data_IF_390310424746
#
_entry.id   IF_390310424746
#
_cell.length_a   1.000
_cell.length_b   1.000
_cell.length_c   1.000
_cell.angle_alpha   90.00
_cell.angle_beta   90.00
_cell.angle_gamma   90.00
#
_symmetry.space_group_name_H-M   'P 1'
#
loop_
_entity.id
_entity.type
_entity.pdbx_description
1 polymer ?
#
# COMPACT_ATOMS: atom_id res chain seq x y z
N UNK A 1 15.82 10.36 -5.91
CA UNK A 1 14.86 9.12 -6.33
C UNK A 1 15.18 7.92 -7.10
N UNK A 2 16.14 7.90 -8.19
CA UNK A 2 16.95 6.54 -8.81
C UNK A 2 17.37 6.18 -7.83
N UNK A 3 18.36 6.86 -6.88
CA UNK A 3 19.49 5.97 -6.10
C UNK A 3 18.31 5.11 -5.05
N UNK A 4 17.65 5.55 -4.68
CA UNK A 4 16.76 4.73 -3.83
C UNK A 4 15.99 3.46 -4.50
N UNK A 5 15.47 3.94 -5.68
CA UNK A 5 14.90 2.85 -6.31
C UNK A 5 15.71 1.69 -6.65
N UNK A 6 17.01 2.28 -6.84
CA UNK A 6 18.71 1.38 -7.23
C UNK A 6 18.76 0.57 -5.89
N UNK A 7 18.70 0.93 -4.82
CA UNK A 7 19.03 0.40 -3.76
C UNK A 7 18.16 -0.83 -3.26
N UNK A 8 16.38 -0.09 -3.30
CA UNK A 8 15.30 -1.34 -3.45
C UNK A 8 15.66 -2.49 -4.33
N UNK A 9 16.01 -2.01 -5.64
CA UNK A 9 15.52 -3.54 -6.50
C UNK A 9 17.16 -4.15 -6.76
N UNK A 10 18.25 -3.96 -5.58
CA UNK A 10 19.38 -4.15 -5.37
C UNK A 10 19.09 -5.60 -4.12
N UNK A 11 18.48 -4.51 -3.28
CA UNK A 11 18.00 -5.60 -1.70
C UNK A 11 17.07 -7.03 -2.32
N UNK A 12 15.91 -6.45 -3.89
CA UNK A 12 15.11 -7.58 -4.06
C UNK A 12 16.16 -8.24 -4.97
N UNK A 13 16.89 -7.80 -5.67
CA UNK A 13 18.36 -9.22 -6.34
C UNK A 13 19.06 -9.74 -5.62
N UNK A 14 19.55 -9.08 -4.23
CA UNK A 14 20.06 -9.50 -3.62
C UNK A 14 19.59 -10.75 -2.55
N UNK A 15 18.33 -10.62 -2.28
CA UNK A 15 17.36 -11.54 -1.67
C UNK A 15 17.31 -12.84 -2.27
N UNK A 16 17.12 -12.32 -3.85
CA UNK A 16 16.82 -13.15 -4.57
C UNK A 16 18.07 -14.25 -4.77
N UNK A 17 19.61 -13.79 -4.88
CA UNK A 17 20.15 -14.04 -5.54
C UNK A 17 20.98 -15.20 -4.03
N UNK A 18 20.56 -14.81 -2.80
CA UNK A 18 20.61 -15.23 -1.96
C UNK A 18 19.57 -16.57 -1.71
N UNK A 19 18.66 -16.70 -1.64
CA UNK A 19 17.64 -17.74 -1.45
C UNK A 19 17.83 -18.48 -2.61
N UNK A 20 18.10 -18.41 -4.09
CA UNK A 20 18.89 -19.01 -5.07
C UNK A 20 19.91 -19.85 -4.53
N UNK A 21 21.36 -19.38 -3.68
CA UNK A 21 22.76 -19.46 -3.25
C UNK A 21 22.19 -20.91 -2.19
N UNK A 22 21.39 -20.51 -1.50
CA UNK A 22 21.04 -21.34 -0.06
C UNK A 22 20.41 -22.73 -0.64
N UNK A 23 19.65 -22.80 -1.88
CA UNK A 23 19.43 -24.02 -2.39
C UNK A 23 19.85 -24.95 -3.22
N UNK A 24 21.13 -24.05 -3.75
CA UNK A 24 21.93 -24.64 -4.81
C UNK A 24 23.31 -25.61 -4.47
N UNK A 25 23.12 -25.42 -3.06
CA UNK A 25 23.80 -26.97 -2.81
C UNK A 25 23.15 -28.17 -2.54
N UNK A 26 22.06 -28.08 -3.05
CA UNK A 26 20.95 -29.73 -2.43
C UNK A 26 20.71 -30.63 -3.46
N UNK A 27 20.93 -30.15 -4.68
CA UNK A 27 20.64 -30.91 -6.08
C UNK A 27 20.74 -30.32 -7.89
N UNK A 28 21.25 -30.67 -8.73
CA UNK A 28 22.27 -30.78 -9.75
C UNK A 28 20.98 -30.72 -10.76
N UNK A 29 20.14 -31.70 -10.82
CA UNK A 29 19.00 -31.62 -11.23
C UNK A 29 17.31 -30.63 -11.12
N UNK A 30 17.67 -30.47 -10.19
CA UNK A 30 15.77 -29.30 -9.98
C UNK A 30 16.48 -27.87 -10.10
N UNK A 31 17.78 -27.59 -10.81
CA UNK A 31 18.01 -26.27 -11.45
C UNK A 31 17.72 -25.93 -12.74
N UNK A 32 17.23 -26.53 -13.37
CA UNK A 32 16.07 -26.11 -14.34
C UNK A 32 15.07 -25.81 -14.60
N UNK A 33 14.61 -26.48 -13.92
CA UNK A 33 12.98 -26.32 -13.67
C UNK A 33 12.81 -25.11 -12.59
N UNK A 34 13.33 -25.38 -11.11
CA UNK A 34 13.46 -23.88 -10.65
C UNK A 34 14.10 -22.61 -11.35
N UNK A 35 14.86 -22.79 -11.96
CA UNK A 35 15.11 -21.41 -13.04
C UNK A 35 13.71 -21.07 -13.78
N UNK A 36 13.41 -22.00 -14.41
CA UNK A 36 11.90 -21.56 -15.55
C UNK A 36 10.69 -21.30 -14.87
N UNK A 37 10.79 -21.70 -13.15
CA UNK A 37 10.18 -21.83 -12.36
C UNK A 37 10.21 -19.96 -11.71
N UNK A 38 11.01 -19.78 -11.34
CA UNK A 38 11.84 -18.23 -11.35
C UNK A 38 11.20 -17.22 -12.44
N UNK A 39 11.68 -17.54 -13.53
CA UNK A 39 11.25 -16.51 -15.21
C UNK A 39 9.99 -16.39 -15.34
N UNK A 40 9.11 -17.65 -15.26
CA UNK A 40 7.60 -17.49 -14.97
C UNK A 40 7.39 -16.56 -13.85
N UNK A 41 7.56 -16.83 -12.63
CA UNK A 41 7.05 -15.86 -11.61
C UNK A 41 7.59 -14.43 -11.58
N UNK A 42 8.82 -14.61 -12.47
CA UNK A 42 9.19 -12.83 -12.45
C UNK A 42 8.73 -12.57 -13.98
N UNK A 43 7.97 -13.19 -14.83
CA UNK A 43 6.95 -12.90 -16.05
C UNK A 43 5.59 -12.56 -15.21
N UNK A 44 5.30 -13.63 -14.23
CA UNK A 44 3.93 -13.36 -13.73
C UNK A 44 3.94 -12.05 -12.94
N UNK A 45 5.05 -11.97 -12.13
CA UNK A 45 5.42 -10.18 -11.47
C UNK A 45 5.31 -9.05 -12.51
N UNK A 46 6.14 -9.24 -13.69
CA UNK A 46 6.26 -8.22 -14.54
C UNK A 46 4.77 -8.07 -15.15
N UNK A 47 4.46 -9.07 -15.18
CA UNK A 47 2.17 -8.79 -16.02
C UNK A 47 1.87 -8.23 -14.46
N UNK A 48 1.69 -8.43 -13.60
CA UNK A 48 1.13 -8.13 -12.18
C UNK A 48 1.35 -6.29 -12.01
N UNK A 49 3.00 -6.83 -12.05
CA UNK A 49 3.33 -5.21 -12.26
C UNK A 49 2.28 -4.10 -13.56
N UNK A 50 2.60 -4.77 -14.83
CA UNK A 50 2.05 -4.44 -15.73
C UNK A 50 0.37 -3.82 -15.46
N UNK A 51 -0.72 -5.08 -15.02
CA UNK A 51 -1.66 -4.78 -14.83
C UNK A 51 -2.01 -3.46 -13.65
N UNK A 52 -1.21 -3.82 -12.69
CA UNK A 52 -1.16 -2.61 -12.01
C UNK A 52 -0.46 -1.08 -12.26
N UNK A 53 -0.06 -1.17 -13.21
CA UNK A 53 0.45 -0.05 -14.25
C UNK A 53 -0.59 0.35 -15.15
N UNK A 54 -1.12 -0.45 -15.82
CA UNK A 54 -2.78 -0.62 -16.53
C UNK A 54 -3.70 0.45 -15.60
N UNK A 55 -4.18 -0.14 -14.37
CA UNK A 55 -4.72 0.78 -13.27
C UNK A 55 -3.59 1.74 -13.21
N UNK A 56 -2.60 2.17 -13.19
CA UNK A 56 -1.63 2.99 -12.96
C UNK A 56 -1.90 3.91 -13.95
N UNK A 57 -2.08 3.74 -15.42
CA UNK A 57 -2.38 4.62 -16.54
C UNK A 57 -3.84 5.36 -16.27
N UNK A 58 -4.97 4.97 -16.10
CA UNK A 58 -6.18 5.68 -15.57
C UNK A 58 -5.68 6.85 -13.95
N UNK A 59 -4.99 6.15 -13.03
CA UNK A 59 -4.33 6.92 -12.21
C UNK A 59 -3.41 7.92 -12.79
N UNK A 60 -2.76 7.68 -14.20
CA UNK A 60 -2.09 8.90 -14.32
C UNK A 60 -2.25 10.22 -14.96
N UNK A 61 -3.81 9.69 -15.85
CA UNK A 61 -4.19 10.89 -16.60
C UNK A 61 -5.03 10.99 -15.37
N UNK A 62 -5.59 10.50 -14.19
CA UNK A 62 -5.94 11.20 -13.03
C UNK A 62 -4.71 12.54 -12.29
N UNK A 63 -3.34 11.63 -12.44
CA UNK A 63 -2.10 13.01 -11.99
C UNK A 63 -2.04 13.50 -13.12
N UNK A 64 -2.00 13.41 -14.49
CA UNK A 64 -1.47 14.82 -15.43
C UNK A 64 -2.52 16.27 -14.65
N UNK A 65 -3.82 15.76 -13.98
CA UNK A 65 -4.54 16.60 -13.71
C UNK A 65 -4.37 17.59 -12.33
N UNK A 66 -3.33 16.79 -11.61
CA UNK A 66 -2.50 17.43 -10.47
C UNK A 66 -2.01 18.61 -11.17
N UNK A 67 -2.04 19.94 -10.33
CA UNK A 67 -1.50 20.73 -10.76
C UNK A 67 0.37 20.88 -9.57
N UNK A 68 0.54 20.34 -8.74
CA UNK A 68 1.61 20.23 -8.08
C UNK A 68 1.89 19.22 -8.44
N UNK A 69 3.30 19.68 -8.62
CA UNK A 69 4.74 18.67 -8.69
C UNK A 69 5.04 17.75 -8.11
N UNK A 70 4.72 18.04 -6.66
CA UNK A 70 5.40 17.48 -5.35
C UNK A 70 3.89 16.31 -5.00
N UNK A 71 3.25 16.27 -5.49
CA UNK A 71 1.72 15.44 -5.11
C UNK A 71 1.72 14.84 -6.04
N UNK A 72 2.06 14.71 -7.23
CA UNK A 72 1.94 13.76 -8.14
C UNK A 72 3.14 12.89 -8.34
N UNK A 73 4.28 13.41 -7.48
CA UNK A 73 5.98 12.49 -7.04
C UNK A 73 5.21 11.76 -5.87
N UNK A 74 4.60 12.27 -5.00
CA UNK A 74 4.45 11.64 -3.79
C UNK A 74 3.43 10.57 -4.25
N UNK A 75 2.32 11.02 -4.96
CA UNK A 75 1.48 10.06 -5.32
C UNK A 75 2.41 8.14 -6.03
N UNK A 76 2.82 9.09 -7.04
CA UNK A 76 3.40 7.34 -7.31
C UNK A 76 4.47 6.59 -7.20
N UNK A 77 5.12 7.64 -6.13
CA UNK A 77 5.76 7.03 -5.11
C UNK A 77 5.25 5.91 -3.97
N UNK A 78 4.13 6.59 -3.35
CA UNK A 78 3.88 6.07 -2.59
C UNK A 78 2.81 4.43 -3.76
N UNK A 79 2.11 4.37 -4.15
CA UNK A 79 1.89 3.65 -4.86
C UNK A 79 3.39 2.99 -5.55
N UNK A 80 3.83 2.76 -6.01
CA UNK A 80 5.17 2.30 -6.46
C UNK A 80 5.61 1.46 -5.17
N UNK A 81 5.64 2.09 -4.11
CA UNK A 81 5.98 1.52 -2.80
C UNK A 81 5.61 -0.10 -2.37
N UNK A 82 3.86 1.06 -2.41
CA UNK A 82 3.19 -0.52 -1.67
C UNK A 82 3.15 -1.66 -2.77
N UNK A 83 3.21 -1.31 -4.01
CA UNK A 83 3.12 -2.04 -4.90
C UNK A 83 4.17 -3.32 -4.43
N UNK A 84 5.45 -2.91 -4.70
CA UNK A 84 6.70 -3.60 -4.83
C UNK A 84 6.68 -4.23 -3.04
N UNK A 85 6.29 -3.93 -2.12
CA UNK A 85 6.06 -4.62 -1.05
C UNK A 85 5.01 -5.67 -1.03
N UNK A 86 3.88 -5.19 -1.56
CA UNK A 86 2.60 -6.13 -1.60
C UNK A 86 2.96 -7.40 -2.66
N UNK A 87 4.04 -6.75 -3.31
CA UNK A 87 4.68 -8.15 -4.87
C UNK A 87 5.45 -9.04 -3.54
N UNK A 88 6.20 -8.75 -2.83
CA UNK A 88 6.90 -9.23 -1.94
C UNK A 88 6.62 -10.38 -0.90
N UNK A 89 5.48 -9.67 -0.07
CA UNK A 89 4.65 -10.30 0.46
C UNK A 89 3.77 -11.19 -0.12
N UNK A 90 3.38 -11.36 -1.25
CA UNK A 90 2.44 -12.24 -2.08
C UNK A 90 3.55 -13.41 -2.36
N UNK A 91 4.86 -13.56 -2.85
CA UNK A 91 5.17 -14.32 -3.85
C UNK A 91 6.69 -14.68 -3.14
N UNK A 92 7.50 -14.09 -1.96
CA UNK A 92 8.41 -14.11 -0.93
C UNK A 92 8.36 -14.21 0.30
N UNK A 93 6.89 -15.06 0.98
CA UNK A 93 6.76 -14.75 2.19
C UNK A 93 7.55 -14.94 3.09
N UNK A 94 8.35 -15.86 2.97
CA UNK A 94 9.80 -16.07 4.24
C UNK A 94 10.86 -14.69 4.36
N UNK A 95 10.90 -14.38 3.00
CA UNK A 95 12.05 -13.43 2.79
C UNK A 95 11.29 -11.83 3.29
N UNK A 96 10.25 -11.68 2.94
CA UNK A 96 9.11 -10.27 3.58
C UNK A 96 9.23 -10.67 5.23
N UNK A 97 9.26 -11.85 5.85
CA UNK A 97 8.93 -12.16 7.35
C UNK A 97 10.70 -12.07 8.15
N UNK A 98 11.48 -12.83 6.62
CA UNK A 98 13.04 -12.49 7.45
C UNK A 98 13.89 -10.70 7.58
N UNK A 99 13.04 -9.63 6.20
CA UNK A 99 13.32 -8.97 6.23
C UNK A 99 12.86 -7.50 7.00
N UNK A 100 12.09 -7.91 8.14
CA UNK A 100 10.77 -7.07 8.86
C UNK A 100 11.80 -5.93 9.43
N UNK A 101 12.26 -5.47 9.78
CA UNK A 101 13.00 -4.49 10.21
C UNK A 101 13.23 -3.20 8.73
N UNK A 102 13.62 -3.56 7.63
CA UNK A 102 13.57 -3.02 6.51
C UNK A 102 12.42 -2.81 5.80
N UNK A 103 11.54 -3.88 5.93
CA UNK A 103 9.61 -3.37 5.56
C UNK A 103 9.23 -2.35 6.43
N UNK A 104 9.17 -2.74 7.77
CA UNK A 104 8.55 -1.74 8.70
C UNK A 104 9.11 0.03 8.63
N UNK A 105 10.21 -0.17 8.72
CA UNK A 105 10.94 1.46 8.03
C UNK A 105 10.47 1.81 6.81
N UNK A 106 10.47 0.82 5.41
CA UNK A 106 9.93 1.32 4.08
C UNK A 106 8.29 1.58 4.16
N UNK A 107 7.73 1.01 4.99
CA UNK A 107 5.83 1.14 5.15
C UNK A 107 5.48 2.19 6.30
N UNK A 108 6.63 2.61 7.36
CA UNK A 108 5.82 3.72 8.30
C UNK A 108 6.72 4.91 7.22
N UNK A 109 7.45 4.83 6.65
CA UNK A 109 7.85 5.96 5.34
C UNK A 109 6.70 6.20 4.69
N UNK A 110 6.12 5.11 4.03
CA UNK A 110 4.93 4.98 2.74
C UNK A 110 3.73 5.52 3.63
N UNK A 111 3.16 4.79 5.19
CA UNK A 111 2.21 5.56 5.39
C UNK A 111 2.52 7.15 5.58
N UNK A 112 3.35 7.53 6.16
CA UNK A 112 3.63 9.34 6.63
C UNK A 112 3.64 9.74 4.97
N UNK A 113 4.17 9.46 3.78
CA UNK A 113 3.90 10.26 2.73
C UNK A 113 2.28 9.90 2.17
N UNK A 114 1.68 8.71 2.54
CA UNK A 114 0.07 8.25 1.74
C UNK A 114 -0.85 9.87 2.72
N UNK A 115 -0.73 9.66 4.36
CA UNK A 115 -1.35 10.82 5.51
C UNK A 115 -0.90 11.94 4.67
N UNK A 116 -0.09 12.82 4.73
CA UNK A 116 0.83 13.68 3.81
C UNK A 116 0.11 14.12 2.77
N UNK A 117 -0.23 12.92 1.47
CA UNK A 117 -0.98 13.54 0.59
C UNK A 117 -2.45 13.51 0.85
N UNK A 118 -2.96 12.79 1.48
CA UNK A 118 -4.31 12.56 1.45
C UNK A 118 -4.43 14.37 2.32
N UNK A 119 -4.21 14.60 3.26
CA UNK A 119 -4.37 15.88 3.58
C UNK A 119 -4.25 17.02 2.75
N UNK A 120 -3.27 17.11 2.23
CA UNK A 120 -2.67 18.00 1.17
C UNK A 120 -4.02 18.29 -0.03
N UNK A 121 -4.43 17.51 -0.56
CA UNK A 121 -5.19 17.14 -1.42
C UNK A 121 -6.54 17.94 -1.12
N UNK A 122 -6.79 17.26 0.30
CA UNK A 122 -8.19 17.84 0.63
C UNK A 122 -8.17 19.38 1.46
N UNK A 123 -7.21 19.71 2.12
CA UNK A 123 -6.93 20.92 2.51
C UNK A 123 -6.16 21.81 1.51
N UNK A 124 -6.10 21.50 0.51
CA UNK A 124 -6.11 22.49 -0.63
C UNK A 124 -6.30 21.78 -2.00
N UNK A 125 -7.75 21.76 -2.19
CA UNK A 125 -8.34 21.28 -3.18
C UNK A 125 -8.48 21.93 -4.79
N UNK A 126 -7.59 22.75 -4.52
CA UNK A 126 -7.38 24.13 -5.74
C UNK A 126 -6.19 23.52 -6.22
N UNK A 127 -5.47 22.05 -5.59
CA UNK A 127 -4.19 21.80 -6.16
C UNK A 127 -4.26 21.10 -7.45
N UNK A 128 -5.61 20.45 -7.43
CA UNK A 128 -6.37 19.64 -8.55
C UNK A 128 -6.51 20.91 -9.66
N UNK A 129 -6.27 21.01 -10.83
CA UNK A 129 -6.74 21.72 -11.87
C UNK A 129 -8.27 22.08 -12.02
N UNK A 130 -8.37 22.82 -11.24
CA UNK A 130 -9.74 23.98 -11.17
C UNK A 130 -10.05 24.38 -12.50
N UNK A 131 -9.86 23.63 -13.68
CA UNK A 131 -10.48 24.23 -15.10
C UNK A 131 -11.60 25.16 -14.31
N UNK A 132 -11.72 26.27 -14.30
CA UNK A 132 -12.56 27.37 -14.05
C UNK A 132 -13.36 26.55 -15.37
N UNK A 133 -14.73 27.00 -14.03
CA UNK A 133 -15.88 26.15 -14.93
C UNK A 133 -16.03 24.77 -15.71
N UNK A 134 -16.05 23.88 -14.91
CA UNK A 134 -16.66 22.65 -15.50
C UNK A 134 -16.77 21.46 -14.67
N UNK A 135 -18.04 21.08 -14.14
CA UNK A 135 -18.39 20.22 -13.15
C UNK A 135 -17.63 18.67 -12.65
N UNK A 136 -16.65 18.89 -13.62
CA UNK A 136 -15.64 17.66 -13.32
C UNK A 136 -14.56 17.91 -12.47
N UNK A 137 -14.44 18.92 -11.91
CA UNK A 137 -13.11 18.98 -10.85
C UNK A 137 -13.45 18.53 -9.32
N UNK A 138 -14.19 18.43 -8.89
CA UNK A 138 -14.99 17.54 -7.88
C UNK A 138 -14.92 16.10 -7.74
N UNK A 139 -15.80 15.75 -8.75
CA UNK A 139 -15.51 14.08 -9.02
C UNK A 139 -14.08 13.77 -8.88
N UNK A 140 -13.22 14.66 -9.39
CA UNK A 140 -11.92 14.45 -9.53
C UNK A 140 -11.07 13.73 -8.06
N UNK A 141 -11.37 14.85 -7.32
CA UNK A 141 -11.19 15.00 -6.10
C UNK A 141 -11.24 13.50 -4.97
N UNK A 142 -12.59 13.53 -5.34
CA UNK A 142 -13.43 12.16 -4.54
C UNK A 142 -12.62 10.69 -5.07
N UNK A 143 -12.67 10.93 -6.05
CA UNK A 143 -12.60 9.72 -6.84
C UNK A 143 -10.59 9.55 -6.04
N UNK A 144 -9.65 10.39 -6.44
CA UNK A 144 -8.15 10.82 -5.82
C UNK A 144 -8.34 10.68 -3.96
N UNK A 145 -9.32 10.90 -3.21
CA UNK A 145 -9.48 10.69 -2.28
C UNK A 145 -9.79 9.15 -1.83
N UNK A 146 -10.92 8.73 -2.73
CA UNK A 146 -10.89 7.22 -2.51
C UNK A 146 -9.49 6.26 -2.89
N UNK A 147 -8.35 6.52 -3.89
CA UNK A 147 -8.05 5.63 -4.27
C UNK A 147 -6.78 5.76 -3.33
N UNK A 148 -6.54 6.68 -2.35
CA UNK A 148 -5.52 7.41 -1.57
C UNK A 148 -5.68 6.66 -0.10
N UNK A 149 -7.00 6.50 0.16
CA UNK A 149 -7.56 5.96 0.93
C UNK A 149 -7.27 4.32 0.94
N UNK A 150 -7.48 3.81 0.06
CA UNK A 150 -7.32 2.39 -0.62
C UNK A 150 -5.89 1.70 -0.38
N UNK A 151 -5.29 2.45 -0.79
CA UNK A 151 -3.62 2.44 -0.97
C UNK A 151 -3.70 2.68 0.83
N UNK A 152 -3.83 3.52 1.61
CA UNK A 152 -3.62 3.85 2.71
C UNK A 152 -3.97 2.29 4.06
N UNK A 153 -5.18 1.57 3.21
CA UNK A 153 -5.91 0.52 3.93
C UNK A 153 -4.52 -0.65 3.10
N UNK A 154 -4.13 -0.89 2.24
CA UNK A 154 -2.81 -1.64 1.69
C UNK A 154 -1.83 -1.67 2.57
N UNK A 155 -1.65 -0.32 2.71
CA UNK A 155 -0.22 0.08 3.46
C UNK A 155 -0.43 -0.42 5.06
N UNK A 156 -1.25 -0.43 5.84
CA UNK A 156 -1.44 -0.52 6.91
C UNK A 156 -1.51 -2.22 6.77
N UNK A 157 -2.53 -2.55 6.15
CA UNK A 157 -2.20 -4.48 5.86
C UNK A 157 -1.05 -4.50 5.88
N UNK A 158 0.07 -4.56 5.49
CA UNK A 158 1.30 -4.83 5.40
C UNK A 158 2.06 -4.38 6.45
N UNK A 159 1.83 -3.61 7.28
CA UNK A 159 2.36 -3.09 8.64
C UNK A 159 1.66 -4.29 9.41
N UNK A 160 0.27 -4.92 9.57
CA UNK A 160 0.22 -5.56 9.91
C UNK A 160 0.62 -7.31 9.94
N UNK A 161 0.67 -7.42 8.36
CA UNK A 161 1.56 -8.70 8.13
C UNK A 161 2.89 -8.58 8.92
N UNK A 162 3.42 -7.38 8.95
CA UNK A 162 5.16 -7.69 8.99
C UNK A 162 5.26 -7.95 10.69
N UNK A 163 4.48 -7.10 11.32
CA UNK A 163 3.98 -7.39 12.87
C UNK A 163 3.98 -9.24 13.04
N UNK A 164 3.10 -9.65 12.47
CA UNK A 164 2.60 -10.73 12.65
C UNK A 164 4.03 -11.74 12.31
N UNK A 165 4.77 -11.24 11.42
CA UNK A 165 5.91 -12.28 11.02
C UNK A 165 6.95 -11.69 12.07
N UNK A 166 6.69 -10.69 12.62
CA UNK A 166 8.01 -10.78 13.80
C UNK A 166 7.42 -11.65 15.13
N UNK A 167 6.06 -11.33 15.18
CA UNK A 167 5.98 -11.87 16.47
C UNK A 167 4.80 -13.14 16.27
N UNK A 168 5.02 -14.19 16.23
CA UNK A 168 4.01 -15.48 15.40
C UNK A 168 3.14 -15.12 17.22
N UNK A 169 1.38 -14.87 16.40
CA UNK A 169 0.25 -15.03 17.09
C UNK A 169 0.41 -13.97 18.01
N UNK A 170 0.93 -12.67 17.33
CA UNK A 170 0.77 -11.49 17.80
C UNK A 170 -0.84 -11.02 17.71
N UNK A 171 -1.74 -11.54 16.67
CA UNK A 171 -3.37 -11.53 16.22
C UNK A 171 -4.40 -12.47 16.58
N UNK A 172 -4.60 -12.80 18.13
CA UNK A 172 -5.58 -13.81 17.84
C UNK A 172 -6.55 -14.14 17.20
N UNK A 173 -6.44 -15.58 17.24
CA UNK A 173 -7.59 -15.97 15.67
C UNK A 173 -7.43 -15.34 14.68
N UNK A 174 -5.92 -15.16 14.01
CA UNK A 174 -6.21 -15.00 12.48
C UNK A 174 -4.86 -16.07 12.17
N UNK A 175 -5.73 -17.03 11.16
CA UNK A 175 -5.11 -17.90 10.79
C UNK A 175 -4.19 -17.86 9.63
N UNK A 176 -4.80 -17.01 8.75
CA UNK A 176 -4.41 -16.88 7.35
C UNK A 176 -4.04 -14.96 7.38
N UNK A 177 -3.61 -14.88 5.86
CA UNK A 177 -2.93 -13.43 5.82
C UNK A 177 -4.67 -12.77 5.81
N UNK A 178 -5.55 -13.45 4.53
CA UNK A 178 -6.41 -12.82 4.35
C UNK A 178 -7.60 -12.26 5.98
N UNK A 179 -7.44 -13.43 6.90
CA UNK A 179 -7.62 -12.87 8.02
C UNK A 179 -7.19 -11.45 8.88
N UNK A 180 -5.89 -11.22 8.19
CA UNK A 180 -5.35 -10.01 8.64
C UNK A 180 -5.56 -9.01 8.13
N UNK A 181 -5.79 -8.89 6.55
CA UNK A 181 -6.67 -8.23 5.75
C UNK A 181 -7.79 -7.67 6.30
N UNK A 182 -8.96 -8.72 6.45
CA UNK A 182 -10.26 -8.39 6.96
C UNK A 182 -10.15 -7.84 8.47
N UNK A 183 -9.37 -8.29 9.68
CA UNK A 183 -9.12 -7.14 10.58
C UNK A 183 -8.83 -5.78 10.50
N UNK A 184 -7.88 -5.49 9.19
CA UNK A 184 -7.25 -4.58 8.97
C UNK A 184 -8.41 -3.26 8.45
N UNK A 185 -9.46 -3.79 7.59
CA UNK A 185 -10.99 -3.41 6.94
C UNK A 185 -11.45 -3.38 8.08
N UNK A 186 -12.03 -3.57 8.84
CA UNK A 186 -12.79 -3.87 10.02
C UNK A 186 -12.57 -2.82 11.08
N UNK A 187 -11.21 -3.05 11.94
CA UNK A 187 -10.62 -1.71 12.42
C UNK A 187 -10.36 -0.53 11.58
N UNK A 188 -10.26 -0.22 10.37
CA UNK A 188 -9.92 1.06 9.37
C UNK A 188 -11.52 1.42 9.86
N UNK A 189 -12.73 0.29 9.04
CA UNK A 189 -13.45 1.43 8.93
C UNK A 189 -14.84 1.33 10.49
N UNK A 190 -14.27 1.07 11.44
CA UNK A 190 -14.17 1.28 12.79
C UNK A 190 -15.46 0.26 13.03
N UNK A 191 -15.80 -1.11 12.26
CA UNK A 191 -16.81 -1.46 12.56
C UNK A 191 -16.22 -2.93 13.72
N UNK A 192 -15.13 -2.89 13.85
CA UNK A 192 -14.46 -3.60 14.98
C UNK A 192 -14.99 -4.91 15.57
N UNK A 193 -15.08 -5.79 15.03
CA UNK A 193 -16.42 -7.05 15.44
C UNK A 193 -15.58 -7.66 16.64
N UNK A 194 -14.46 -7.84 17.12
CA UNK A 194 -13.70 -8.54 17.94
C UNK A 194 -13.15 -9.90 17.79
N UNK A 195 -13.42 -10.72 16.58
CA UNK A 195 -13.58 -11.44 16.67
C UNK A 195 -12.04 -11.88 16.50
N UNK A 196 -10.87 -10.86 16.02
CA UNK A 196 -9.61 -11.16 15.45
C UNK A 196 -9.25 -10.00 16.90
N UNK A 197 -8.31 -10.13 17.62
CA UNK A 197 -7.60 -9.39 18.76
C UNK A 197 -6.10 -9.07 18.69
N UNK A 198 -5.59 -7.86 18.61
CA UNK A 198 -4.19 -7.59 18.73
C UNK A 198 -3.73 -8.25 20.44
N UNK A 199 -2.90 -9.04 20.86
CA UNK A 199 -2.11 -9.48 21.90
C UNK A 199 -1.04 -9.09 22.41
N UNK A 200 -0.02 -8.39 21.72
CA UNK A 200 1.10 -8.41 22.07
C UNK A 200 1.39 -7.04 21.46
N UNK A 201 2.20 -6.31 22.03
CA UNK A 201 2.62 -4.70 22.68
C UNK A 201 2.76 -4.22 21.17
N UNK A 202 3.67 -4.55 19.95
CA UNK A 202 3.43 -4.09 18.65
C UNK A 202 2.09 -3.97 17.99
N UNK A 203 1.58 -5.55 18.02
CA UNK A 203 0.34 -5.48 17.61
C UNK A 203 -0.82 -3.77 18.24
N UNK A 204 -0.66 -3.81 19.60
CA UNK A 204 -1.44 -3.08 20.04
C UNK A 204 -1.65 -1.72 19.49
N UNK A 205 -0.36 -1.31 19.01
CA UNK A 205 0.48 -0.10 18.95
C UNK A 205 -0.29 -0.15 17.29
N UNK A 206 0.02 -1.28 16.85
CA UNK A 206 -0.73 -1.34 15.21
C UNK A 206 -1.70 -0.90 15.58
N UNK A 207 -2.93 -1.32 15.98
CA UNK A 207 -4.22 -1.42 16.22
C UNK A 207 -4.79 -0.24 16.62
N UNK A 208 -3.67 0.95 17.54
CA UNK A 208 -3.95 2.30 17.87
C UNK A 208 -3.73 3.22 16.73
N UNK A 209 -2.64 2.77 15.75
CA UNK A 209 -2.19 3.65 14.67
C UNK A 209 -3.22 3.71 13.70
N UNK A 210 -4.01 2.30 13.36
CA UNK A 210 -4.86 2.08 12.09
C UNK A 210 -6.31 2.85 12.88
N UNK A 211 -6.49 2.66 14.16
CA UNK A 211 -7.69 2.98 14.46
C UNK A 211 -7.98 4.94 14.48
N UNK A 212 -7.02 5.65 14.85
CA UNK A 212 -6.29 6.86 14.78
C UNK A 212 -6.31 7.27 13.51
N UNK A 213 -5.71 6.84 12.37
CA UNK A 213 -5.84 7.01 11.10
C UNK A 213 -7.07 6.78 10.69
N UNK A 214 -8.12 5.67 11.18
CA UNK A 214 -9.43 5.91 9.88
C UNK A 214 -10.12 7.07 10.78
N UNK A 215 -10.17 7.37 11.99
CA UNK A 215 -11.30 8.67 12.29
C UNK A 215 -10.69 9.72 11.66
N UNK A 216 -9.15 10.17 11.52
CA UNK A 216 -9.03 11.40 10.36
C UNK A 216 -9.51 11.01 9.15
N UNK A 217 -8.80 9.75 8.64
CA UNK A 217 -8.94 9.85 7.31
C UNK A 217 -10.40 10.03 6.78
N UNK A 218 -11.31 9.10 7.30
CA UNK A 218 -12.91 8.97 7.49
C UNK A 218 -13.89 10.26 7.63
N UNK A 219 -13.28 11.24 8.62
CA UNK A 219 -13.55 12.26 8.54
C UNK A 219 -13.38 13.27 7.47
N UNK A 220 -12.16 13.42 7.02
CA UNK A 220 -11.81 14.18 6.08
C UNK A 220 -12.79 14.12 5.29
N UNK A 221 -12.58 12.56 4.42
CA UNK A 221 -13.41 12.15 2.97
C UNK A 221 -14.83 12.31 3.38
N UNK A 222 -15.34 12.36 4.37
CA UNK A 222 -17.16 12.60 4.59
C UNK A 222 -17.28 14.06 4.54
N UNK A 223 -16.35 14.75 5.04
CA UNK A 223 -16.08 16.37 4.79
C UNK A 223 -16.57 16.87 3.17
N UNK A 224 -15.34 15.71 2.07
CA UNK A 224 -15.21 16.10 0.97
C UNK A 224 -16.71 15.59 0.36
N UNK A 225 -17.07 14.65 0.77
CA UNK A 225 -18.63 14.13 -0.30
C UNK A 225 -19.38 15.01 0.29
N UNK A 226 -19.81 15.39 1.38
CA UNK A 226 -20.87 16.25 1.82
C UNK A 226 -20.61 17.84 0.87
N UNK A 227 -19.30 18.59 0.87
CA UNK A 227 -19.43 19.77 -0.12
C UNK A 227 -19.67 19.29 -1.22
N UNK A 228 -19.21 18.31 -1.71
CA UNK A 228 -19.96 18.26 -2.95
C UNK A 228 -21.54 18.04 -3.55
N UNK A 229 -21.93 17.36 -2.50
CA UNK A 229 -23.64 16.96 -2.35
C UNK A 229 -24.34 18.54 -2.36
N UNK A 230 -23.73 19.36 -1.21
CA UNK A 230 -24.25 20.90 -1.09
C UNK A 230 -23.93 21.96 -2.28
N UNK A 231 -22.68 20.74 -3.32
CA UNK A 231 -22.94 22.00 -4.65
C UNK A 231 -23.50 21.76 -5.54
N UNK A 232 -23.93 20.35 -5.94
CA UNK A 232 -24.96 19.82 -6.27
C UNK A 232 -26.36 19.86 -6.31
N UNK A 233 -26.45 20.26 -5.00
CA UNK A 233 -28.08 20.52 -4.72
C UNK A 233 -28.25 22.59 -4.56
N UNK A 234 -27.14 23.27 -5.28
CA UNK A 234 -27.54 24.69 -5.75
C UNK A 234 -27.99 24.84 -7.53
N UNK A 235 -27.48 23.92 -7.57
CA UNK A 235 -27.86 23.95 -9.24
C UNK A 235 -29.23 22.92 -9.21
#
# INVERSE_FOLDING_TARGET
MGSFIIIIVTMITIGILKYLHINLLNRKIEWIFNLSLAIICLIIVHYAIGYILALSLKIQNFIHNVEHKNLKVDFILIYFLISSYLTVALIFPKEFTNHVYIGLIGMILCYYLNVKTLITLIANPSNIKSIKKEDNGYSRIIIASILILIMLIINLYLIVCLVNGLEQGAFLNANNKFDLFYYTVITFTTIGYGDIIPITVLAKITSMLISVTSVVCLSVFLSSMLSYKDELSKD
#
